data_IF_934257127200
#
_entry.id   IF_934257127200
#
_cell.length_a   1.000
_cell.length_b   1.000
_cell.length_c   1.000
_cell.angle_alpha   90.00
_cell.angle_beta   90.00
_cell.angle_gamma   90.00
#
_symmetry.space_group_name_H-M   'P 1'
#
loop_
_entity.id
_entity.type
_entity.pdbx_description
1 polymer ?
#
# COMPACT_ATOMS: atom_id res chain seq x y z
N UNK A 1 -0.70 23.48 4.86
CA UNK A 1 -0.87 22.88 3.48
C UNK A 1 0.63 22.42 2.85
N UNK A 2 1.61 22.77 2.77
CA UNK A 2 2.59 22.19 2.62
C UNK A 2 2.77 20.86 3.00
N UNK A 3 2.63 20.70 4.10
CA UNK A 3 2.84 19.53 4.48
C UNK A 3 1.67 17.89 4.28
N UNK A 4 0.71 19.07 3.47
CA UNK A 4 -0.32 17.48 3.11
C UNK A 4 0.47 17.03 1.54
N UNK A 5 1.27 17.71 0.97
CA UNK A 5 2.35 17.43 -0.28
C UNK A 5 3.83 17.34 0.18
N UNK A 6 4.34 17.79 1.27
CA UNK A 6 5.03 17.09 1.75
C UNK A 6 5.66 15.72 1.67
N UNK A 7 7.07 15.94 1.40
CA UNK A 7 7.42 13.86 1.22
C UNK A 7 7.20 13.30 2.98
N UNK A 8 6.70 14.20 3.70
CA UNK A 8 6.45 13.23 4.83
C UNK A 8 5.52 12.73 5.54
N UNK A 9 5.44 11.63 6.51
CA UNK A 9 4.47 11.46 7.14
C UNK A 9 3.27 11.93 7.22
N UNK A 10 2.36 12.21 7.27
CA UNK A 10 0.79 12.52 7.61
C UNK A 10 0.60 12.42 9.21
N UNK A 11 0.69 13.28 10.09
CA UNK A 11 0.08 12.96 11.23
C UNK A 11 -0.98 14.36 11.35
N UNK A 12 -2.72 13.53 11.53
CA UNK A 12 -3.37 14.56 11.59
C UNK A 12 -3.22 15.56 13.23
N UNK A 13 -3.12 14.84 14.19
CA UNK A 13 -2.71 15.78 15.60
C UNK A 13 -1.32 16.76 14.98
N UNK A 14 -0.55 16.41 15.02
CA UNK A 14 0.56 17.29 14.34
C UNK A 14 0.44 18.70 13.43
N UNK A 15 -0.88 18.21 12.45
CA UNK A 15 -1.41 19.00 11.21
C UNK A 15 -2.67 20.16 11.70
N UNK A 16 -3.34 20.15 13.21
CA UNK A 16 -4.08 21.01 13.88
C UNK A 16 -3.30 21.10 15.09
N UNK A 17 -2.29 20.60 15.31
CA UNK A 17 -1.33 21.80 16.06
C UNK A 17 -0.43 22.70 15.60
N UNK A 18 -0.64 22.69 14.50
CA UNK A 18 0.70 23.37 13.71
C UNK A 18 -0.69 24.15 13.15
N UNK A 19 -2.01 24.09 12.89
CA UNK A 19 -2.56 25.14 12.40
C UNK A 19 -2.81 26.04 13.87
N UNK A 20 -2.91 25.65 14.99
CA UNK A 20 -3.27 25.74 16.02
C UNK A 20 -2.35 26.77 16.33
N UNK A 21 -0.92 26.67 16.90
CA UNK A 21 0.29 26.93 16.72
C UNK A 21 0.66 27.95 15.96
N UNK A 22 0.55 28.36 14.49
CA UNK A 22 0.71 29.33 14.43
C UNK A 22 -0.64 30.50 13.77
N UNK A 23 -1.65 30.02 14.64
CA UNK A 23 -2.78 31.02 14.23
C UNK A 23 -2.65 32.23 15.40
N UNK A 24 -2.85 33.55 14.96
CA UNK A 24 -2.96 34.52 16.27
C UNK A 24 -4.02 34.43 16.83
N UNK A 25 -3.75 34.35 18.28
CA UNK A 25 -5.20 34.97 19.28
C UNK A 25 -6.92 35.61 18.05
N UNK A 26 -6.61 36.07 17.75
CA UNK A 26 -7.61 37.18 16.62
C UNK A 26 -8.07 36.63 15.59
N UNK A 27 -7.55 35.33 14.79
CA UNK A 27 -8.14 34.64 13.88
C UNK A 27 -8.95 32.91 14.60
N UNK A 28 -8.75 32.96 15.85
CA UNK A 28 -9.39 32.47 16.76
C UNK A 28 -11.30 33.02 16.92
N UNK A 29 -12.01 32.64 16.69
CA UNK A 29 -13.73 33.31 16.15
C UNK A 29 -14.68 32.12 17.16
N UNK A 30 -15.37 32.77 17.37
CA UNK A 30 -16.29 31.92 18.67
C UNK A 30 -17.67 31.51 17.14
N UNK A 31 -18.08 30.62 17.00
CA UNK A 31 -18.93 30.09 15.81
C UNK A 31 -19.75 29.42 16.34
N UNK A 32 -20.79 29.88 15.94
CA UNK A 32 -22.36 28.98 16.52
C UNK A 32 -22.18 27.64 16.09
N UNK A 33 -23.52 26.72 16.96
CA UNK A 33 -22.71 25.21 16.90
C UNK A 33 -23.90 24.96 15.51
N UNK A 34 -24.48 25.88 15.43
CA UNK A 34 -25.69 25.72 14.69
C UNK A 34 -25.70 25.70 12.75
N UNK A 35 -24.16 26.68 12.96
CA UNK A 35 -24.01 27.20 11.73
C UNK A 35 -22.66 26.06 11.22
N UNK A 36 -22.24 24.98 12.04
CA UNK A 36 -21.38 24.17 11.78
C UNK A 36 -22.14 22.65 11.41
N UNK A 37 -21.17 22.36 10.76
CA UNK A 37 -21.49 20.81 9.34
C UNK A 37 -20.56 20.23 9.55
N UNK A 38 -20.85 18.76 9.53
CA UNK A 38 -19.75 17.98 9.38
C UNK A 38 -19.31 17.51 7.72
N UNK A 39 -18.15 17.10 7.89
CA UNK A 39 -17.10 17.02 6.67
C UNK A 39 -18.03 15.93 5.98
N UNK A 40 -18.91 16.83 4.55
CA UNK A 40 -19.28 15.82 3.51
C UNK A 40 -18.63 14.42 3.11
N UNK A 41 -16.96 14.21 3.39
CA UNK A 41 -16.10 13.76 2.96
C UNK A 41 -15.88 12.21 4.07
N UNK A 42 -16.10 12.98 5.44
CA UNK A 42 -16.26 12.18 6.57
C UNK A 42 -16.60 10.88 6.70
N UNK A 43 -16.06 9.33 6.81
CA UNK A 43 -16.85 8.00 6.73
C UNK A 43 -17.31 7.40 8.02
N UNK A 44 -17.17 8.75 9.05
CA UNK A 44 -17.51 7.91 10.14
C UNK A 44 -18.75 8.91 10.86
N UNK A 45 -19.62 8.02 11.21
CA UNK A 45 -21.10 8.45 11.28
C UNK A 45 -21.02 7.94 12.69
N UNK A 46 -20.24 6.76 13.33
CA UNK A 46 -20.83 6.40 14.77
C UNK A 46 -19.33 7.03 16.21
N UNK A 47 -20.16 7.30 16.64
CA UNK A 47 -19.19 7.77 17.64
C UNK A 47 -19.34 6.72 19.16
N UNK A 48 -18.03 6.67 19.78
CA UNK A 48 -18.17 5.83 20.83
C UNK A 48 -19.25 6.80 22.04
N UNK A 49 -20.39 6.52 22.00
CA UNK A 49 -21.22 7.73 23.26
C UNK A 49 -20.49 7.67 24.67
N UNK A 50 -19.64 6.69 25.40
CA UNK A 50 -18.69 6.66 26.49
C UNK A 50 -17.82 7.63 26.47
N UNK A 51 -16.97 7.95 25.55
CA UNK A 51 -15.80 8.62 25.07
C UNK A 51 -16.65 10.14 25.03
N UNK A 52 -17.58 9.94 24.22
CA UNK A 52 -18.23 10.89 24.00
C UNK A 52 -18.95 11.98 25.02
N UNK A 53 -19.53 11.66 26.49
CA UNK A 53 -19.92 11.93 27.71
C UNK A 53 -18.63 12.00 28.41
N UNK A 54 -17.72 11.56 27.88
CA UNK A 54 -16.49 12.03 29.35
C UNK A 54 -15.97 12.96 28.67
N UNK A 55 -15.73 13.50 27.24
CA UNK A 55 -15.18 14.47 26.88
C UNK A 55 -16.38 15.42 26.64
N UNK A 56 -17.57 15.38 26.86
CA UNK A 56 -18.64 16.48 27.31
C UNK A 56 -18.53 17.30 28.56
N UNK A 57 -18.41 16.33 29.52
CA UNK A 57 -18.24 16.33 31.07
C UNK A 57 -17.30 17.50 31.13
N UNK A 58 -15.61 17.07 30.51
CA UNK A 58 -14.60 17.95 30.26
C UNK A 58 -15.10 19.11 29.97
N UNK A 59 -15.97 19.18 28.72
CA UNK A 59 -15.84 20.47 28.03
C UNK A 59 -16.77 21.56 28.60
N UNK A 60 -17.89 20.86 29.32
CA UNK A 60 -18.59 21.35 30.28
C UNK A 60 -17.78 22.55 31.94
N UNK A 61 -16.89 21.62 31.90
CA UNK A 61 -16.18 22.45 33.63
C UNK A 61 -15.01 23.37 32.63
N UNK A 62 -14.28 22.83 31.41
CA UNK A 62 -12.77 24.10 31.25
C UNK A 62 -13.33 24.09 30.15
N UNK A 63 -14.38 24.26 29.11
CA UNK A 63 -14.25 24.86 27.70
C UNK A 63 -13.95 23.57 26.93
N UNK A 64 -13.69 24.65 25.45
CA UNK A 64 -12.72 23.55 24.58
C UNK A 64 -11.49 24.51 24.42
N UNK A 65 -10.73 23.31 24.92
CA UNK A 65 -8.89 24.51 25.16
C UNK A 65 -8.56 24.24 23.73
N UNK A 66 -8.44 23.64 22.50
CA UNK A 66 -8.14 23.44 21.64
C UNK A 66 -9.19 23.95 20.52
N UNK A 67 -9.59 24.72 19.57
CA UNK A 67 -10.22 25.51 19.04
C UNK A 67 -10.57 24.50 17.65
N UNK A 68 -11.62 24.35 16.66
CA UNK A 68 -12.05 23.48 16.05
C UNK A 68 -11.70 24.15 14.61
N UNK A 69 -10.87 23.66 13.80
CA UNK A 69 -10.25 24.03 12.15
C UNK A 69 -12.16 23.78 11.22
N UNK A 70 -12.03 24.64 10.30
CA UNK A 70 -13.57 24.84 9.82
C UNK A 70 -12.76 25.67 8.65
N UNK A 71 -14.32 25.54 7.56
CA UNK A 71 -13.66 25.70 6.67
C UNK A 71 -14.86 26.92 6.11
N UNK A 72 -14.87 28.29 5.16
CA UNK A 72 -16.03 28.72 5.18
C UNK A 72 -17.32 27.78 3.89
N UNK A 73 -18.11 27.94 4.76
CA UNK A 73 -19.01 27.02 3.14
C UNK A 73 -20.45 28.10 2.55
N UNK A 74 -21.44 27.65 2.20
CA UNK A 74 -22.38 28.21 1.15
C UNK A 74 -23.29 28.60 2.33
N UNK A 75 -23.09 27.87 2.81
CA UNK A 75 -24.63 27.77 4.41
C UNK A 75 -24.17 27.29 5.87
N UNK A 76 -23.01 28.49 5.85
CA UNK A 76 -22.29 28.69 7.70
C UNK A 76 -20.48 27.91 7.11
N UNK A 77 -20.41 26.85 8.11
CA UNK A 77 -19.55 26.11 7.94
C UNK A 77 -19.02 24.99 8.03
N UNK A 78 -17.79 24.03 7.38
CA UNK A 78 -17.86 22.62 7.58
C UNK A 78 -16.66 22.34 8.35
N UNK A 79 -16.65 21.48 9.07
CA UNK A 79 -15.28 20.76 10.44
C UNK A 79 -14.01 20.20 9.37
N UNK A 80 -13.24 20.56 9.27
CA UNK A 80 -11.93 20.06 8.51
C UNK A 80 -11.66 19.27 9.88
N UNK A 81 -11.30 19.46 11.34
CA UNK A 81 -10.84 18.45 12.58
C UNK A 81 -11.43 19.14 13.25
N UNK A 82 -11.49 18.70 13.96
CA UNK A 82 -12.58 18.66 15.56
C UNK A 82 -13.70 17.67 15.63
N UNK A 83 -14.64 16.62 14.75
CA UNK A 83 -15.45 16.76 14.79
C UNK A 83 -16.62 16.31 16.48
N UNK A 84 -15.29 15.51 16.98
CA UNK A 84 -15.79 14.97 18.30
C UNK A 84 -15.71 15.96 19.19
N UNK A 85 -14.98 17.28 18.84
CA UNK A 85 -15.49 18.63 20.31
C UNK A 85 -16.58 19.26 19.88
N UNK A 86 -16.89 19.47 18.61
CA UNK A 86 -18.20 20.14 18.08
C UNK A 86 -19.49 18.98 18.74
N UNK A 87 -19.16 17.63 18.46
CA UNK A 87 -20.50 17.03 18.92
C UNK A 87 -20.12 16.98 20.95
N UNK A 88 -19.58 16.94 21.39
CA UNK A 88 -19.21 16.82 22.91
C UNK A 88 -19.92 18.35 23.73
N UNK A 89 -19.17 19.36 22.52
CA UNK A 89 -19.48 20.80 22.99
C UNK A 89 -21.50 20.80 22.87
N UNK A 90 -21.85 20.47 21.51
CA UNK A 90 -23.43 20.10 21.83
C UNK A 90 -23.97 19.64 23.19
N UNK A 91 -23.68 18.84 23.59
CA UNK A 91 -24.25 17.35 24.38
C UNK A 91 -23.54 18.42 25.63
N UNK A 92 -22.34 19.21 25.99
CA UNK A 92 -22.45 19.82 27.13
C UNK A 92 -23.19 21.06 27.08
N UNK A 93 -23.87 21.48 25.78
CA UNK A 93 -24.86 22.81 26.46
C UNK A 93 -24.49 23.69 25.89
N UNK A 94 -23.28 24.13 25.02
CA UNK A 94 -22.50 25.17 24.32
C UNK A 94 -23.34 25.70 23.15
N UNK A 95 -23.28 26.84 23.18
CA UNK A 95 -24.44 27.47 22.13
C UNK A 95 -23.26 27.85 20.41
N UNK A 96 -21.58 27.89 21.53
CA UNK A 96 -20.42 28.11 20.54
C UNK A 96 -19.46 27.61 21.12
N UNK A 97 -18.35 27.98 20.02
CA UNK A 97 -17.08 27.13 19.98
C UNK A 97 -16.18 27.80 19.57
N UNK A 98 -15.07 27.66 20.01
CA UNK A 98 -13.56 28.68 19.08
C UNK A 98 -13.50 28.03 18.07
N UNK A 99 -13.15 28.78 16.77
CA UNK A 99 -12.85 27.54 15.82
C UNK A 99 -11.87 28.80 14.76
N UNK A 100 -10.72 28.15 14.01
CA UNK A 100 -10.41 28.99 13.33
C UNK A 100 -10.63 28.36 11.92
N UNK A 101 -10.57 29.44 11.24
CA UNK A 101 -11.30 29.48 9.87
C UNK A 101 -10.03 29.10 8.63
N UNK A 102 -10.25 28.30 7.91
CA UNK A 102 -9.13 28.16 7.10
C UNK A 102 -9.52 27.93 5.66
N UNK A 103 -8.58 28.87 4.73
CA UNK A 103 -9.30 28.14 3.15
C UNK A 103 -8.66 26.54 2.22
N UNK A 104 -9.72 25.60 2.13
CA UNK A 104 -9.41 24.54 1.93
C UNK A 104 -10.12 24.07 1.00
N UNK A 105 -9.62 23.83 -0.34
CA UNK A 105 -10.49 23.23 -1.46
C UNK A 105 -11.39 21.58 -1.14
N UNK A 106 -12.10 21.28 -2.26
CA UNK A 106 -12.37 20.27 -2.05
C UNK A 106 -11.09 18.83 -1.57
N UNK A 107 -10.83 19.02 -2.55
CA UNK A 107 -9.72 17.99 -2.83
C UNK A 107 -8.54 17.42 -1.45
N UNK A 108 -8.46 18.43 -0.75
CA UNK A 108 -7.63 18.96 0.52
C UNK A 108 -8.60 18.22 1.69
N UNK A 109 -10.32 18.88 1.72
CA UNK A 109 -10.74 18.21 2.79
C UNK A 109 -11.03 16.79 2.62
N UNK A 110 -11.17 16.29 1.21
CA UNK A 110 -11.18 15.05 1.10
C UNK A 110 -10.20 14.28 0.94
N UNK A 111 -8.87 14.67 1.42
CA UNK A 111 -7.76 14.21 1.88
C UNK A 111 -7.40 14.28 3.16
N UNK A 112 -7.72 15.21 3.80
CA UNK A 112 -7.61 15.12 4.86
C UNK A 112 -8.66 14.26 6.05
N UNK A 113 -9.55 14.05 5.67
CA UNK A 113 -10.73 13.11 6.03
C UNK A 113 -10.19 11.67 5.96
N UNK A 114 -9.78 11.57 4.15
CA UNK A 114 -9.16 10.14 3.58
C UNK A 114 -8.28 9.41 4.57
N UNK A 115 -7.15 10.59 5.18
CA UNK A 115 -5.73 10.23 5.94
C UNK A 115 -6.24 10.04 7.18
N UNK A 116 -7.01 11.31 7.98
CA UNK A 116 -8.05 10.72 9.50
C UNK A 116 -8.66 9.31 9.37
N UNK A 117 -9.21 9.08 8.14
CA UNK A 117 -9.65 8.15 8.80
C UNK A 117 -8.62 6.32 8.49
N UNK A 118 -7.67 6.66 7.62
CA UNK A 118 -6.40 5.61 7.63
C UNK A 118 -5.32 5.38 8.62
N UNK A 119 -5.64 6.68 9.72
CA UNK A 119 -4.91 6.63 11.08
C UNK A 119 -5.65 6.00 12.12
N UNK A 120 -6.77 5.22 12.02
CA UNK A 120 -8.07 4.55 12.57
C UNK A 120 -7.43 3.49 13.14
N UNK A 121 -7.06 3.15 14.28
CA UNK A 121 -6.51 1.70 14.72
C UNK A 121 -7.50 0.51 14.09
N UNK A 122 -8.85 0.71 13.68
CA UNK A 122 -9.69 -0.84 13.30
C UNK A 122 -9.87 -0.96 12.08
N UNK A 123 -9.25 0.18 10.95
CA UNK A 123 -9.67 -0.53 9.75
C UNK A 123 -9.12 -2.15 9.03
N UNK A 124 -10.68 -2.63 8.88
CA UNK A 124 -10.62 -4.27 8.34
C UNK A 124 -9.27 -3.53 7.10
N UNK A 125 -8.70 -4.84 6.47
CA UNK A 125 -7.58 -4.77 5.36
C UNK A 125 -8.65 -4.39 4.09
N UNK A 126 -9.92 -4.32 4.18
CA UNK A 126 -10.28 -4.27 3.02
C UNK A 126 -10.74 -2.66 2.74
N UNK A 127 -11.18 -2.39 4.03
CA UNK A 127 -11.57 -0.98 3.70
C UNK A 127 -10.37 0.11 4.05
N UNK A 128 -8.83 -0.47 4.40
CA UNK A 128 -7.54 0.27 4.25
C UNK A 128 -7.13 0.04 2.50
N UNK A 129 -7.46 -0.85 2.13
CA UNK A 129 -7.57 -1.35 0.65
C UNK A 129 -7.96 -0.32 -0.27
N UNK A 130 -9.29 0.19 -0.07
CA UNK A 130 -10.10 0.95 -0.63
C UNK A 130 -9.67 2.45 -0.48
N UNK A 131 -9.11 2.52 1.11
CA UNK A 131 -9.12 4.12 1.57
C UNK A 131 -7.64 4.39 0.78
N UNK A 132 -6.36 3.45 0.19
CA UNK A 132 -5.72 3.65 -0.56
C UNK A 132 -6.03 3.93 -1.65
N UNK A 133 -6.88 3.23 -1.90
CA UNK A 133 -7.20 3.57 -3.80
C UNK A 133 -7.70 4.92 -4.01
N UNK A 134 -8.59 4.91 -2.86
CA UNK A 134 -9.47 6.59 -2.96
C UNK A 134 -8.27 7.62 -3.24
N UNK A 135 -6.99 7.59 -2.22
CA UNK A 135 -6.45 8.34 -1.67
C UNK A 135 -5.71 8.94 -3.54
N UNK A 136 -5.12 7.51 -3.67
CA UNK A 136 -4.21 7.85 -5.13
C UNK A 136 -5.51 8.77 -6.17
N UNK A 137 -6.31 7.89 -6.35
CA UNK A 137 -7.59 8.56 -7.44
C UNK A 137 -7.60 10.24 -7.30
N UNK A 138 -7.77 10.66 -5.63
CA UNK A 138 -8.16 12.01 -5.73
C UNK A 138 -6.82 12.61 -5.46
N UNK A 139 -5.88 12.11 -4.95
CA UNK A 139 -4.56 13.07 -4.71
C UNK A 139 -3.71 13.01 -5.80
N UNK A 140 -3.75 12.22 -6.88
CA UNK A 140 -3.49 11.90 -8.48
C UNK A 140 -1.96 11.79 -7.83
N UNK A 141 -1.53 10.59 -7.04
CA UNK A 141 -0.41 10.43 -6.39
C UNK A 141 -0.08 9.02 -7.14
N UNK A 142 0.99 8.74 -6.80
CA UNK A 142 1.58 7.28 -6.89
C UNK A 142 1.47 6.72 -5.31
N UNK A 143 2.00 5.16 -6.04
CA UNK A 143 1.91 4.26 -4.73
C UNK A 143 3.02 4.57 -3.84
N UNK A 144 4.43 4.89 -4.42
CA UNK A 144 5.34 5.61 -3.42
C UNK A 144 5.14 7.11 -2.86
N UNK A 145 4.65 7.86 -3.11
CA UNK A 145 4.07 9.22 -2.57
C UNK A 145 3.21 8.77 -1.63
N UNK A 146 2.04 7.93 -1.63
CA UNK A 146 1.35 7.27 -0.94
C UNK A 146 1.72 6.70 0.35
N UNK A 147 2.80 5.86 0.01
CA UNK A 147 3.41 4.60 1.13
C UNK A 147 4.53 5.89 1.84
N UNK A 148 4.84 6.82 1.39
CA UNK A 148 5.21 8.34 2.25
C UNK A 148 4.55 8.57 3.07
N UNK A 149 3.43 8.95 2.72
CA UNK A 149 2.57 10.01 3.27
C UNK A 149 1.49 9.10 4.34
N UNK A 150 1.43 7.61 4.34
CA UNK A 150 1.21 6.71 5.82
C UNK A 150 2.07 6.18 6.54
N UNK A 151 3.43 6.28 6.23
CA UNK A 151 4.36 5.63 6.41
C UNK A 151 4.65 4.57 6.38
N UNK A 152 4.31 4.03 5.52
CA UNK A 152 4.11 2.39 5.00
C UNK A 152 4.77 1.86 4.26
N UNK A 153 5.58 1.15 3.85
CA UNK A 153 6.74 0.63 2.90
C UNK A 153 5.70 0.81 1.14
N UNK A 154 6.28 1.01 0.32
CA UNK A 154 5.44 0.64 -1.04
C UNK A 154 5.28 -0.49 -1.19
N UNK A 155 5.99 -1.97 -1.11
CA UNK A 155 5.51 -3.16 -1.23
C UNK A 155 4.36 -3.43 -0.07
N UNK A 156 4.33 -2.80 0.81
CA UNK A 156 3.10 -3.10 2.08
C UNK A 156 1.93 -2.29 1.18
N UNK A 157 1.92 -1.15 0.56
CA UNK A 157 0.57 -0.44 -0.23
C UNK A 157 0.27 -1.69 -1.32
N UNK A 158 1.07 -1.70 -2.44
CA UNK A 158 1.22 -2.49 -3.40
C UNK A 158 0.28 -4.14 -2.90
N UNK A 159 0.46 -4.95 -2.21
CA UNK A 159 0.11 -6.20 -1.44
C UNK A 159 -1.81 -5.78 -0.97
N UNK A 160 -1.64 -4.43 -0.11
CA UNK A 160 -3.03 -4.32 0.34
C UNK A 160 -4.05 -3.71 -0.62
N UNK A 161 -3.41 -3.06 -1.72
CA UNK A 161 -4.57 -2.86 -3.05
C UNK A 161 -4.65 -4.33 -3.77
N UNK A 162 -3.38 -4.88 -4.11
CA UNK A 162 -3.93 -6.36 -4.79
C UNK A 162 -4.83 -7.21 -4.24
N UNK A 163 -5.21 -6.82 -2.78
CA UNK A 163 -6.55 -7.69 -2.50
C UNK A 163 -7.87 -7.21 -3.26
N UNK A 164 -7.52 -5.77 -3.66
CA UNK A 164 -9.27 -5.16 -4.47
C UNK A 164 -9.17 -6.29 -5.68
N UNK A 165 -8.16 -7.10 -6.52
CA UNK A 165 -8.33 -7.36 -7.79
C UNK A 165 -8.83 -9.19 -7.13
N UNK A 166 -8.77 -9.79 -6.14
CA UNK A 166 -9.16 -10.69 -5.64
C UNK A 166 -10.95 -10.76 -6.07
N UNK A 167 -11.21 -11.79 -6.25
CA UNK A 167 -12.80 -11.84 -6.10
C UNK A 167 -13.65 -12.31 -4.75
N UNK A 168 -14.53 -11.25 -4.57
CA UNK A 168 -15.26 -11.20 -3.05
C UNK A 168 -15.26 -12.20 -2.83
N UNK A 169 -15.98 -13.37 -2.56
CA UNK A 169 -15.52 -14.88 -2.31
C UNK A 169 -13.91 -14.81 -1.53
N UNK A 170 -13.19 -14.51 -2.22
CA UNK A 170 -11.48 -14.71 -1.53
C UNK A 170 -11.46 -13.97 -0.76
N UNK A 171 -11.86 -12.31 -0.97
CA UNK A 171 -11.51 -11.70 -0.12
C UNK A 171 -12.59 -11.65 1.19
N UNK A 172 -13.39 -12.45 1.58
CA UNK A 172 -14.10 -12.74 1.98
C UNK A 172 -13.45 -14.03 3.04
N UNK A 173 -12.72 -14.44 2.59
CA UNK A 173 -11.57 -15.47 3.50
C UNK A 173 -10.52 -14.98 4.04
N UNK A 174 -9.83 -13.90 3.65
CA UNK A 174 -8.88 -12.82 4.30
C UNK A 174 -9.84 -12.04 5.07
N UNK A 175 -10.78 -11.71 5.21
CA UNK A 175 -11.55 -10.88 6.17
C UNK A 175 -11.63 -12.02 7.52
N UNK A 176 -12.39 -12.90 7.13
CA UNK A 176 -12.46 -14.12 7.95
C UNK A 176 -11.25 -14.81 8.77
N UNK A 177 -9.96 -14.57 8.29
CA UNK A 177 -8.90 -14.93 8.55
C UNK A 177 -8.69 -16.51 8.02
N UNK A 178 -9.15 -17.02 7.10
CA UNK A 178 -9.04 -18.35 6.42
C UNK A 178 -7.66 -18.40 5.57
N UNK A 179 -7.16 -17.24 4.98
CA UNK A 179 -5.96 -17.06 3.87
C UNK A 179 -5.59 -16.37 5.00
N UNK A 180 -4.16 -16.12 4.80
CA UNK A 180 -3.13 -15.16 5.52
C UNK A 180 -3.14 -14.08 4.25
N UNK A 181 -2.47 -12.75 4.20
CA UNK A 181 -1.96 -11.97 3.53
C UNK A 181 -0.60 -12.28 2.27
N UNK A 182 -0.05 -12.73 3.13
CA UNK A 182 0.72 -13.98 1.96
C UNK A 182 -0.06 -14.53 0.95
N UNK A 183 -0.88 -15.26 1.11
CA UNK A 183 -1.52 -16.33 -0.09
C UNK A 183 -2.30 -15.38 -0.59
N UNK A 184 -3.06 -14.03 -0.39
CA UNK A 184 -3.69 -12.91 -0.89
C UNK A 184 -2.57 -12.62 -2.12
N UNK A 185 -1.25 -12.44 -1.66
CA UNK A 185 -0.78 -11.63 -2.24
C UNK A 185 -0.13 -12.37 -3.14
N UNK A 186 -0.22 -14.29 -2.92
CA UNK A 186 0.28 -14.75 -4.23
C UNK A 186 -1.32 -14.74 -5.67
N UNK A 187 -2.51 -15.38 -5.15
CA UNK A 187 -3.53 -15.45 -5.71
C UNK A 187 -3.39 -13.74 -6.35
N UNK A 188 -3.33 -12.45 -6.30
CA UNK A 188 -3.69 -11.61 -7.06
C UNK A 188 -2.67 -10.93 -7.84
N UNK A 189 -2.12 -12.21 -8.17
CA UNK A 189 -0.70 -12.20 -9.31
C UNK A 189 -1.51 -13.11 -10.54
N UNK A 190 -2.35 -13.37 -10.43
CA UNK A 190 -3.49 -14.82 -11.28
C UNK A 190 -4.33 -13.25 -12.36
N UNK A 191 -4.66 -13.94 -13.08
CA UNK A 191 -5.77 -13.22 -13.56
C UNK A 191 -7.24 -13.90 -14.08
N UNK A 192 -7.34 -15.40 -13.81
CA UNK A 192 -8.21 -16.03 -14.01
C UNK A 192 -9.15 -16.28 -12.82
N UNK A 193 -10.05 -15.55 -12.62
CA UNK A 193 -10.88 -15.46 -11.36
C UNK A 193 -11.47 -17.21 -10.41
N UNK A 194 -12.20 -17.75 -11.63
CA UNK A 194 -12.25 -19.50 -11.38
C UNK A 194 -11.00 -19.96 -11.21
N UNK A 195 -9.71 -19.88 -11.22
CA UNK A 195 -8.51 -20.21 -10.79
C UNK A 195 -7.88 -20.02 -9.67
N UNK A 196 -8.00 -18.71 -9.37
CA UNK A 196 -7.92 -17.77 -7.98
C UNK A 196 -9.08 -18.41 -6.54
N UNK A 197 -9.88 -18.43 -7.09
CA UNK A 197 -10.95 -19.51 -6.19
C UNK A 197 -10.78 -20.19 -5.92
N UNK A 198 -10.53 -21.32 -7.03
CA UNK A 198 -10.50 -22.68 -6.62
C UNK A 198 -9.29 -22.75 -5.95
N UNK A 199 -8.10 -22.39 -6.28
CA UNK A 199 -6.27 -22.05 -5.59
C UNK A 199 -6.82 -21.66 -3.73
N UNK A 200 -7.64 -20.71 -3.88
CA UNK A 200 -8.22 -20.37 -2.11
C UNK A 200 -8.71 -21.00 -1.65
N UNK A 201 -9.83 -21.93 -2.24
CA UNK A 201 -10.01 -23.09 -1.37
C UNK A 201 -9.16 -24.49 -0.95
N UNK A 202 -8.48 -24.38 -1.92
CA UNK A 202 -7.43 -25.65 -2.02
C UNK A 202 -6.50 -24.77 -0.24
N UNK A 203 -6.01 -23.47 -0.20
CA UNK A 203 -5.46 -23.43 0.93
C UNK A 203 -6.31 -23.62 2.23
N UNK A 204 -7.41 -23.14 1.56
CA UNK A 204 -8.10 -23.31 3.37
C UNK A 204 -8.48 -25.05 3.48
N UNK A 205 -8.55 -25.42 2.39
CA UNK A 205 -9.11 -27.15 2.71
C UNK A 205 -7.52 -28.08 3.34
N UNK A 206 -6.48 -27.64 2.33
CA UNK A 206 -5.25 -28.61 2.85
C UNK A 206 -4.33 -27.79 3.50
N UNK A 207 -4.76 -26.48 4.30
CA UNK A 207 -4.13 -25.89 4.51
C UNK A 207 -2.52 -25.33 4.27
N UNK A 208 -2.63 -25.30 2.96
CA UNK A 208 -0.92 -24.53 2.06
C UNK A 208 -0.61 -23.65 2.95
N UNK A 209 0.50 -23.62 2.74
CA UNK A 209 1.82 -23.01 3.22
C UNK A 209 1.73 -21.56 2.42
N UNK A 210 2.08 -20.37 1.97
CA UNK A 210 2.56 -19.20 1.24
C UNK A 210 3.00 -19.98 0.02
N UNK A 211 4.47 -21.19 0.39
CA UNK A 211 5.54 -21.44 -0.67
C UNK A 211 4.82 -22.53 -1.48
N UNK A 212 3.74 -23.58 -0.78
CA UNK A 212 3.38 -24.57 -1.63
C UNK A 212 2.67 -23.88 -2.35
N UNK A 213 1.86 -22.62 -2.04
CA UNK A 213 0.70 -22.36 -2.69
C UNK A 213 1.34 -21.47 -4.14
N UNK A 214 2.94 -20.92 -3.97
CA UNK A 214 3.45 -20.00 -4.76
C UNK A 214 4.49 -21.24 -5.80
N UNK A 215 4.79 -22.66 -5.42
CA UNK A 215 5.23 -23.52 -6.31
C UNK A 215 4.29 -23.94 -6.72
N UNK A 216 2.58 -24.62 -6.57
CA UNK A 216 1.64 -24.69 -7.55
C UNK A 216 1.41 -23.49 -8.49
N UNK A 217 1.23 -22.52 -8.22
CA UNK A 217 1.34 -21.47 -9.27
C UNK A 217 2.70 -21.08 -10.15
N UNK A 218 3.79 -21.60 -9.69
CA UNK A 218 4.56 -21.77 -10.68
C UNK A 218 4.46 -23.05 -11.48
N UNK A 219 4.25 -23.99 -10.99
CA UNK A 219 4.03 -24.96 -12.07
C UNK A 219 2.98 -24.99 -12.70
N UNK A 220 1.85 -24.51 -12.68
CA UNK A 220 0.76 -24.28 -13.34
C UNK A 220 1.06 -23.10 -14.28
N UNK A 221 2.02 -22.70 -13.79
CA UNK A 221 2.35 -21.66 -14.76
C UNK A 221 3.24 -21.89 -16.04
N UNK A 222 4.13 -22.73 -15.75
CA UNK A 222 4.92 -23.83 -16.76
C UNK A 222 4.69 -24.73 -17.29
N UNK A 223 3.30 -25.18 -16.97
CA UNK A 223 2.48 -25.94 -18.07
C UNK A 223 1.46 -25.15 -18.86
N UNK A 224 1.16 -24.14 -18.63
CA UNK A 224 0.28 -23.09 -19.55
C UNK A 224 1.55 -22.02 -20.16
N UNK A 225 2.47 -22.40 -19.97
CA UNK A 225 3.75 -21.81 -20.83
C UNK A 225 4.27 -23.37 -21.90
N UNK A 226 3.30 -23.76 -22.65
CA UNK A 226 3.43 -24.73 -23.87
C UNK A 226 4.92 -23.88 -24.05
N UNK A 227 6.24 -24.33 -24.50
CA UNK A 227 7.32 -23.29 -24.76
C UNK A 227 7.10 -23.69 -26.62
N UNK A 228 6.37 -22.76 -27.03
CA UNK A 228 6.47 -22.28 -28.07
C UNK A 228 7.91 -22.33 -28.78
N UNK A 229 8.09 -23.83 -29.22
CA UNK A 229 9.78 -24.55 -29.07
C UNK A 229 9.61 -23.48 -30.38
N UNK A 230 10.40 -21.94 -30.22
CA UNK A 230 10.67 -20.89 -31.28
C UNK A 230 11.93 -22.01 -31.65
N UNK A 231 11.85 -22.97 -32.93
CA UNK A 231 13.17 -23.40 -33.09
C UNK A 231 13.96 -22.34 -33.44
N UNK A 232 14.97 -22.01 -32.65
CA UNK A 232 16.24 -21.76 -33.03
C UNK A 232 16.79 -22.81 -34.00
N UNK A 233 17.19 -22.09 -35.07
CA UNK A 233 18.14 -22.67 -35.86
C UNK A 233 19.05 -23.27 -35.45
N UNK A 234 19.19 -24.43 -34.81
CA UNK A 234 20.34 -24.54 -34.24
C UNK A 234 21.42 -24.44 -35.29
N UNK A 235 21.97 -23.73 -35.29
CA UNK A 235 23.28 -23.46 -36.45
C UNK A 235 24.27 -24.26 -36.25
N UNK A 236 24.10 -25.30 -37.40
CA UNK A 236 24.37 -26.35 -37.41
C UNK A 236 25.99 -26.39 -36.96
N UNK A 237 26.70 -25.55 -37.67
CA UNK A 237 28.15 -24.26 -37.53
C UNK A 237 28.58 -24.85 -35.93
N UNK A 238 27.20 -24.06 -34.85
CA UNK A 238 27.61 -23.86 -33.08
C UNK A 238 27.74 -25.82 -32.87
N UNK A 239 27.35 -26.71 -33.08
CA UNK A 239 27.00 -27.71 -32.71
C UNK A 239 28.49 -28.16 -33.21
N UNK A 240 28.91 -28.48 -33.96
CA UNK A 240 30.45 -28.87 -34.65
C UNK A 240 31.29 -27.90 -33.90
N UNK A 241 31.10 -26.83 -33.60
CA UNK A 241 31.96 -25.93 -32.83
C UNK A 241 32.23 -26.40 -31.29
N UNK A 242 31.22 -26.10 -31.20
CA UNK A 242 30.56 -27.14 -29.51
C UNK A 242 31.77 -29.02 -29.00
N UNK A 243 31.17 -29.61 -30.18
CA UNK A 243 31.88 -30.85 -30.29
C UNK A 243 33.20 -30.48 -29.96
N UNK A 244 34.00 -30.13 -31.21
CA UNK A 244 35.86 -29.93 -31.46
C UNK A 244 35.89 -29.10 -29.77
N UNK A 245 35.46 -28.32 -29.65
CA UNK A 245 35.93 -27.38 -28.33
C UNK A 245 35.94 -28.52 -27.24
N UNK A 246 34.93 -29.42 -27.07
CA UNK A 246 34.45 -30.64 -26.38
C UNK A 246 36.22 -31.05 -26.07
N UNK A 247 35.77 -31.93 -27.18
CA UNK A 247 37.15 -32.93 -27.49
C UNK A 247 38.86 -31.89 -26.91
N UNK A 248 38.91 -30.74 -27.62
CA UNK A 248 39.81 -30.14 -27.01
C UNK A 248 40.42 -29.28 -25.48
N UNK A 249 39.03 -29.44 -24.81
CA UNK A 249 39.23 -28.86 -23.55
C UNK A 249 38.90 -30.03 -22.17
N UNK A 250 38.17 -31.10 -22.86
CA UNK A 250 38.19 -32.58 -22.34
C UNK A 250 37.10 -32.25 -21.11
N UNK A 251 36.20 -31.12 -21.29
CA UNK A 251 35.07 -30.81 -20.50
C UNK A 251 33.83 -30.05 -21.28
N UNK A 252 32.39 -29.99 -20.37
CA UNK A 252 31.44 -29.73 -21.31
C UNK A 252 31.30 -28.45 -22.10
N UNK A 253 31.27 -27.94 -23.19
CA UNK A 253 30.96 -26.85 -23.74
C UNK A 253 29.73 -26.26 -24.39
N UNK A 254 29.06 -25.30 -23.80
CA UNK A 254 27.72 -25.07 -24.16
C UNK A 254 27.92 -23.69 -24.35
N UNK A 255 27.25 -23.41 -26.37
CA UNK A 255 27.38 -22.24 -26.80
C UNK A 255 26.01 -21.81 -26.85
N UNK A 256 25.54 -20.77 -26.54
CA UNK A 256 24.26 -20.31 -26.42
C UNK A 256 24.21 -18.53 -26.72
N UNK A 257 23.04 -18.07 -27.57
CA UNK A 257 22.87 -16.77 -26.95
C UNK A 257 24.40 -16.21 -27.49
N UNK A 258 25.12 -16.37 -28.18
CA UNK A 258 26.46 -15.49 -28.36
C UNK A 258 27.25 -15.84 -27.26
N UNK A 259 27.32 -16.68 -26.75
CA UNK A 259 28.30 -17.21 -25.40
C UNK A 259 28.91 -18.29 -25.43
N UNK A 260 30.29 -18.60 -25.15
CA UNK A 260 30.34 -19.97 -24.75
C UNK A 260 30.38 -19.69 -23.52
N UNK A 261 30.31 -21.11 -22.85
CA UNK A 261 30.21 -21.62 -21.46
C UNK A 261 31.00 -22.43 -20.99
N UNK A 262 31.97 -22.61 -20.06
CA UNK A 262 32.94 -23.48 -20.03
C UNK A 262 32.92 -23.92 -18.57
N UNK A 263 32.36 -25.05 -17.79
CA UNK A 263 31.96 -24.85 -16.22
C UNK A 263 33.45 -25.55 -15.99
N UNK A 264 33.88 -25.17 -15.00
CA UNK A 264 35.02 -25.76 -14.40
C UNK A 264 34.81 -26.39 -13.06
N UNK A 265 35.50 -27.25 -12.36
CA UNK A 265 34.99 -27.96 -10.93
C UNK A 265 35.85 -27.58 -10.25
N UNK A 266 37.20 -27.31 -9.78
CA UNK A 266 38.20 -26.23 -9.16
C UNK A 266 39.16 -25.54 -9.80
N UNK A 267 40.10 -24.74 -9.29
CA UNK A 267 40.77 -23.55 -9.89
C UNK A 267 41.73 -24.90 -10.46
N UNK A 268 42.14 -25.71 -10.07
CA UNK A 268 43.23 -26.54 -11.03
C UNK A 268 42.67 -26.54 -12.45
N UNK A 269 41.42 -27.26 -12.51
CA UNK A 269 40.84 -27.53 -13.97
C UNK A 269 40.75 -26.02 -14.50
N UNK A 270 40.27 -25.08 -13.92
CA UNK A 270 40.66 -23.51 -14.60
C UNK A 270 41.84 -23.22 -15.35
N UNK A 271 42.97 -23.40 -14.40
CA UNK A 271 44.46 -23.19 -14.94
C UNK A 271 44.66 -24.10 -16.00
N UNK A 272 43.95 -25.73 -16.01
CA UNK A 272 44.34 -26.84 -17.01
C UNK A 272 43.66 -26.03 -18.66
N UNK A 273 41.98 -25.42 -18.44
CA UNK A 273 41.51 -24.93 -18.95
C UNK A 273 42.27 -23.67 -20.09
N UNK A 274 42.36 -22.86 -19.20
CA UNK A 274 43.56 -21.86 -19.86
C UNK A 274 44.67 -22.08 -20.53
N UNK A 275 45.28 -23.38 -20.32
CA UNK A 275 46.78 -23.42 -21.02
C UNK A 275 46.57 -24.03 -21.74
N UNK A 276 45.31 -24.92 -22.12
CA UNK A 276 44.83 -25.33 -23.22
C UNK A 276 43.94 -24.32 -24.12
N UNK A 277 43.96 -23.32 -23.85
CA UNK A 277 43.26 -22.28 -24.50
C UNK A 277 44.57 -21.18 -25.34
N UNK A 278 45.70 -21.25 -24.53
CA UNK A 278 46.74 -20.54 -24.25
C UNK A 278 46.36 -18.98 -23.92
N UNK A 279 45.63 -19.15 -22.85
CA UNK A 279 45.70 -17.83 -22.18
C UNK A 279 46.72 -17.64 -21.02
N UNK A 280 47.77 -16.81 -20.99
CA UNK A 280 48.88 -16.00 -20.12
C UNK A 280 47.85 -15.64 -19.04
N UNK A 281 47.97 -15.63 -17.67
CA UNK A 281 47.33 -14.90 -16.80
C UNK A 281 48.69 -14.19 -16.02
N UNK A 282 48.67 -12.27 -16.59
CA UNK A 282 50.15 -12.03 -15.87
C UNK A 282 49.54 -11.77 -14.34
N UNK A 283 50.35 -12.23 -13.56
CA UNK A 283 50.03 -12.09 -12.31
C UNK A 283 49.72 -10.37 -12.05
#
# INVERSE_FOLDING_TARGET
>A
LEQLFSGEAFNLEEFEKNVVDNANKDEILMINLNELRSNPYQPRKVFDKELLEGLASSIKEYGILEPIIVKKSIKGYEIVAGERRSIAAKMAGLSEVPAIIRDFNDEEMMSIALLENIQRENLNIIEEALAYKKMIEVMHITQEELSTKVGKSRSHITNILGILKLPSKVQDLVLNNKITMGHARCLSKLEDESEIFSLAQDVVNKNLSVRELEDIINDNNSVKKVPIKKHVQVDERHNVVQSIMREKIGTMVKINNNKIVIPYDSDKDLERILEILNIEIED
#
